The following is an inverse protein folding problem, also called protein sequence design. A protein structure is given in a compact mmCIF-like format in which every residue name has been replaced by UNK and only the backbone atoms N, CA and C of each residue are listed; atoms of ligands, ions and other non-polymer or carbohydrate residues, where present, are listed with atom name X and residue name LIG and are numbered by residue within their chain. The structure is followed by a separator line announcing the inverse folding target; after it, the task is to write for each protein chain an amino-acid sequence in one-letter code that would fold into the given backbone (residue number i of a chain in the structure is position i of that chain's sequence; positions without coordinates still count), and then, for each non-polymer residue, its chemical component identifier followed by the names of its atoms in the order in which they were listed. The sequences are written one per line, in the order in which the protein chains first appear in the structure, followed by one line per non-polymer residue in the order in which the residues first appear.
data_IF_739599698812
#
_entry.id   IF_739599698812
#
_cell.length_a   1.000
_cell.length_b   1.000
_cell.length_c   1.000
_cell.angle_alpha   90.00
_cell.angle_beta   90.00
_cell.angle_gamma   90.00
#
_symmetry.space_group_name_H-M   'P 1'
#
loop_
_entity.id
_entity.type
_entity.pdbx_description
1 polymer ?
#
# COMPACT_ATOMS: atom_id res chain seq x y z
N UNK A 1 -9.11 -20.68 0.85
CA UNK A 1 -8.21 -19.45 0.03
C UNK A 1 -8.58 -18.65 -0.51
N UNK A 2 -8.50 -16.97 0.44
CA UNK A 2 -8.95 -15.99 -0.12
C UNK A 2 -7.57 -15.28 -0.39
N UNK A 3 -8.04 -14.07 -1.35
CA UNK A 3 -7.53 -13.28 -2.28
C UNK A 3 -8.20 -11.96 -2.35
N UNK A 4 -7.16 -10.69 -1.86
CA UNK A 4 -7.92 -9.61 -1.89
C UNK A 4 -6.63 -8.69 -3.01
N UNK A 5 -7.12 -7.75 -3.77
CA UNK A 5 -6.14 -6.89 -4.88
C UNK A 5 -6.53 -5.36 -4.70
N UNK A 6 -6.18 -4.94 -4.37
CA UNK A 6 -6.42 -3.32 -4.07
C UNK A 6 -5.86 -2.01 -4.80
N UNK A 7 -6.59 -1.04 -4.87
CA UNK A 7 -5.58 -0.18 -6.19
C UNK A 7 -6.09 1.36 -5.20
N UNK A 8 -4.71 1.89 -5.43
CA UNK A 8 -5.37 3.59 -4.93
C UNK A 8 -6.73 4.04 -6.09
N UNK A 9 -7.62 4.08 -5.19
CA UNK A 9 -8.59 4.75 -5.69
C UNK A 9 -9.08 6.12 -4.55
N UNK A 10 -8.44 6.65 -4.05
CA UNK A 10 -8.63 7.93 -3.67
C UNK A 10 -8.84 9.23 -4.26
N UNK A 11 -9.79 9.77 -4.61
CA UNK A 11 -10.40 10.71 -5.81
C UNK A 11 -9.21 11.89 -5.40
N UNK A 12 -9.30 12.49 -4.08
CA UNK A 12 -8.24 13.52 -4.07
C UNK A 12 -6.56 13.71 -4.56
N UNK A 13 -6.33 12.16 -4.42
CA UNK A 13 -5.11 11.57 -5.23
C UNK A 13 -4.60 12.29 -6.72
N UNK A 14 -5.72 11.43 -7.47
CA UNK A 14 -6.00 12.13 -8.79
C UNK A 14 -6.64 13.63 -9.00
N UNK A 15 -6.78 14.27 -8.58
CA UNK A 15 -7.05 15.81 -8.22
C UNK A 15 -5.90 16.09 -7.97
N UNK A 16 -4.73 16.21 -7.17
CA UNK A 16 -3.45 16.23 -6.82
C UNK A 16 -2.69 15.86 -8.20
N UNK A 17 -2.88 15.01 -8.96
CA UNK A 17 -2.09 14.63 -9.70
C UNK A 17 -2.35 15.57 -11.16
N UNK A 18 -3.50 15.57 -11.05
CA UNK A 18 -4.34 16.19 -12.43
C UNK A 18 -3.79 17.75 -12.05
N UNK A 19 -3.76 18.63 -11.29
CA UNK A 19 -3.05 19.62 -10.81
C UNK A 19 -1.84 20.04 -10.97
N UNK A 20 -1.08 18.92 -10.51
CA UNK A 20 0.62 19.04 -10.91
C UNK A 20 0.64 19.08 -12.43
N UNK A 21 -0.24 17.89 -13.00
CA UNK A 21 0.13 17.93 -14.58
C UNK A 21 -0.30 19.17 -15.23
N UNK A 22 -0.90 19.78 -14.58
CA UNK A 22 -2.10 21.29 -15.22
C UNK A 22 -0.63 22.28 -15.32
N UNK A 23 -0.54 22.41 -13.92
CA UNK A 23 0.60 23.21 -13.38
C UNK A 23 1.97 23.25 -14.55
N UNK A 24 2.16 21.90 -14.75
CA UNK A 24 3.56 21.52 -15.83
C UNK A 24 2.93 22.27 -17.22
N UNK A 25 1.89 21.82 -17.79
CA UNK A 25 1.53 22.06 -19.08
C UNK A 25 1.32 23.63 -18.71
N UNK A 26 1.13 24.39 -18.03
CA UNK A 26 0.70 25.82 -18.13
C UNK A 26 2.19 26.60 -18.17
N UNK A 27 3.15 25.89 -17.41
CA UNK A 27 4.39 26.36 -17.05
C UNK A 27 5.47 26.04 -18.85
N UNK A 28 5.23 25.35 -19.20
CA UNK A 28 5.65 24.94 -20.78
C UNK A 28 5.34 26.11 -21.17
N UNK A 29 3.75 26.24 -21.48
CA UNK A 29 3.50 27.62 -22.40
C UNK A 29 3.27 28.44 -22.30
N UNK A 30 3.49 28.64 -20.92
CA UNK A 30 4.12 30.34 -20.42
C UNK A 30 5.00 30.84 -20.23
N UNK A 31 6.35 29.90 -20.19
CA UNK A 31 7.78 29.95 -19.90
C UNK A 31 8.69 30.44 -21.45
N UNK A 32 9.03 31.58 -21.24
CA UNK A 32 10.06 31.34 -22.25
C UNK A 32 10.92 30.43 -22.98
N UNK A 33 10.78 30.80 -24.28
CA UNK A 33 12.00 29.34 -24.76
C UNK A 33 13.23 29.06 -23.91
N UNK A 34 12.47 28.14 -22.99
CA UNK A 34 14.21 27.56 -22.20
C UNK A 34 14.45 25.64 -23.10
N UNK A 35 15.50 25.64 -23.11
CA UNK A 35 16.09 24.24 -23.11
C UNK A 35 14.60 23.33 -23.34
N UNK A 36 15.14 22.79 -24.47
CA UNK A 36 13.45 21.81 -24.77
C UNK A 36 13.76 20.65 -23.87
N UNK A 37 15.08 20.12 -23.36
CA UNK A 37 15.34 18.99 -22.36
C UNK A 37 14.70 19.04 -20.90
N UNK A 38 14.03 20.39 -20.34
CA UNK A 38 13.74 20.66 -19.30
C UNK A 38 12.06 20.28 -19.50
N UNK A 39 11.13 20.86 -20.39
CA UNK A 39 10.13 20.81 -20.66
C UNK A 39 9.84 19.20 -21.00
N UNK A 40 11.25 18.42 -21.96
CA UNK A 40 10.43 16.99 -22.53
C UNK A 40 10.81 16.11 -20.69
N UNK A 41 11.63 16.65 -19.61
CA UNK A 41 11.69 15.77 -18.33
C UNK A 41 9.93 15.73 -17.68
N UNK A 42 10.02 17.36 -17.53
CA UNK A 42 8.65 17.39 -16.78
C UNK A 42 7.79 17.15 -17.86
N UNK A 43 7.10 16.94 -18.82
CA UNK A 43 6.42 16.40 -19.56
C UNK A 43 6.22 14.53 -19.42
N UNK A 44 7.36 14.20 -19.45
CA UNK A 44 7.88 12.82 -19.25
C UNK A 44 7.12 11.91 -17.58
N UNK A 45 7.75 13.13 -16.75
CA UNK A 45 7.40 13.09 -15.23
C UNK A 45 5.57 13.07 -15.15
N UNK A 46 5.17 13.96 -15.76
CA UNK A 46 4.03 14.04 -15.67
C UNK A 46 2.61 12.93 -16.26
N UNK A 47 3.02 12.56 -17.62
CA UNK A 47 2.83 11.09 -17.57
C UNK A 47 3.07 9.51 -16.98
N UNK A 48 4.65 9.62 -16.65
CA UNK A 48 4.54 8.78 -16.08
C UNK A 48 4.10 8.41 -14.06
N UNK A 49 4.19 9.31 -13.42
CA UNK A 49 3.58 9.42 -12.30
C UNK A 49 1.86 8.90 -12.64
N UNK A 50 1.36 9.71 -12.99
CA UNK A 50 -0.51 8.88 -12.86
C UNK A 50 0.02 7.79 -13.43
N UNK A 51 0.33 6.58 -14.76
CA UNK A 51 0.42 5.87 -15.24
C UNK A 51 0.92 4.56 -14.09
N UNK A 52 1.85 5.36 -13.28
CA UNK A 52 2.37 4.26 -11.56
C UNK A 52 1.23 4.15 -10.86
N UNK A 53 0.73 5.34 -10.91
CA UNK A 53 -0.16 5.10 -9.59
C UNK A 53 -1.20 4.36 -10.28
N UNK A 54 -1.91 4.30 -11.16
CA UNK A 54 -2.96 3.40 -12.25
C UNK A 54 -2.24 2.37 -12.33
N UNK A 55 -1.47 1.74 -12.54
CA UNK A 55 -0.06 0.42 -12.25
C UNK A 55 -0.25 -0.09 -10.96
N UNK A 56 -0.27 0.76 -10.08
CA UNK A 56 0.08 -0.17 -8.45
C UNK A 56 -1.47 -0.27 -7.95
N UNK A 57 -0.51 -1.82 -7.05
CA UNK A 57 -2.14 -2.51 -6.91
C UNK A 57 -1.39 -3.37 -6.10
N UNK A 58 -2.04 -3.63 -4.52
CA UNK A 58 -1.85 -4.45 -3.59
C UNK A 58 -2.42 -5.76 -3.58
N UNK A 59 -1.83 -7.05 -3.50
CA UNK A 59 -2.44 -8.02 -3.74
C UNK A 59 -2.28 -9.17 -2.74
N UNK A 60 -3.11 -9.66 -1.49
CA UNK A 60 -2.88 -10.34 -0.44
C UNK A 60 -3.93 -11.63 -0.56
N UNK A 61 -3.38 -12.78 -0.26
CA UNK A 61 -3.58 -13.89 -0.17
C UNK A 61 -3.56 -14.35 0.32
N UNK A 62 -4.23 -15.29 1.24
CA UNK A 62 -4.38 -15.79 2.40
C UNK A 62 -4.71 -17.24 2.12
N UNK A 63 -4.11 -18.42 2.59
CA UNK A 63 -3.81 -20.04 2.51
C UNK A 63 -4.00 -20.89 3.91
N UNK A 64 -3.57 -21.96 3.78
CA UNK A 64 -3.43 -22.65 4.92
C UNK A 64 -1.86 -22.54 5.69
N UNK A 65 -0.71 -22.18 4.18
CA UNK A 65 0.30 -22.72 4.56
C UNK A 65 0.76 -20.95 5.20
N UNK A 66 0.02 -20.01 4.68
CA UNK A 66 1.14 -18.30 5.48
C UNK A 66 -0.21 -17.20 3.94
N UNK A 67 0.45 -16.59 4.84
CA UNK A 67 0.09 -15.01 3.29
C UNK A 67 0.86 -14.37 3.17
N UNK A 68 0.73 -14.40 1.58
CA UNK A 68 1.44 -13.80 0.40
C UNK A 68 0.75 -12.32 0.04
N UNK A 69 2.04 -11.78 -0.12
CA UNK A 69 2.00 -10.01 -0.08
C UNK A 69 2.52 -9.61 -1.53
N UNK A 70 2.28 -9.11 -2.44
CA UNK A 70 2.81 -8.36 -3.43
C UNK A 70 2.14 -6.94 -3.76
N UNK A 71 3.18 -6.47 -3.93
CA UNK A 71 2.47 -4.87 -3.59
C UNK A 71 3.54 -4.57 -5.11
N UNK A 72 2.63 -4.22 -6.22
CA UNK A 72 3.14 -4.32 -7.49
C UNK A 72 3.43 -2.67 -8.38
N UNK A 73 4.10 -2.05 -8.58
CA UNK A 73 5.24 -2.94 -9.38
C UNK A 73 6.63 -2.92 -8.61
N UNK A 74 6.22 -2.58 -7.65
CA UNK A 74 7.99 -2.95 -6.63
C UNK A 74 7.94 -4.25 -6.16
N UNK A 75 7.55 -4.78 -6.04
CA UNK A 75 7.73 -6.10 -5.76
C UNK A 75 7.00 -7.31 -7.11
N UNK A 76 8.11 -7.56 -7.95
CA UNK A 76 7.95 -8.74 -8.70
C UNK A 76 7.51 -10.22 -8.43
N UNK A 77 8.19 -10.57 -7.23
CA UNK A 77 7.80 -11.55 -6.47
C UNK A 77 6.70 -11.56 -5.52
N UNK A 78 5.70 -12.20 -5.25
CA UNK A 78 4.93 -12.33 -4.00
C UNK A 78 6.33 -12.30 -2.63
N UNK A 79 5.79 -11.80 -1.73
CA UNK A 79 6.40 -11.91 -0.22
C UNK A 79 5.48 -13.23 0.73
N UNK A 80 6.08 -13.82 1.23
CA UNK A 80 5.53 -14.97 1.85
C UNK A 80 5.74 -15.02 3.14
N UNK A 81 5.09 -15.04 3.91
CA UNK A 81 4.46 -15.14 5.48
C UNK A 81 3.96 -16.45 5.99
N UNK A 82 5.24 -17.41 6.30
CA UNK A 82 4.47 -18.67 6.48
C UNK A 82 3.94 -18.36 7.89
N UNK A 83 3.07 -19.46 8.23
CA UNK A 83 2.06 -19.36 9.94
C UNK A 83 2.87 -19.45 10.97
N UNK A 84 4.10 -20.35 10.88
CA UNK A 84 5.36 -20.62 12.41
C UNK A 84 5.49 -19.59 12.36
N UNK A 85 5.81 -18.76 11.51
CA UNK A 85 6.44 -17.53 11.85
C UNK A 85 6.11 -16.41 12.27
N UNK A 86 4.32 -16.40 12.60
CA UNK A 86 3.77 -15.26 12.86
C UNK A 86 3.20 -15.72 14.33
N UNK A 87 3.40 -15.03 15.42
CA UNK A 87 3.16 -14.92 16.82
C UNK A 87 1.65 -15.06 16.68
N UNK A 88 1.03 -13.72 16.43
CA UNK A 88 -0.10 -12.82 16.39
C UNK A 88 -1.02 -12.67 15.35
N UNK A 89 -1.91 -12.63 14.58
CA UNK A 89 -2.43 -12.10 13.44
C UNK A 89 -3.95 -11.47 13.53
N UNK A 90 -4.36 -10.49 13.62
CA UNK A 90 -5.19 -9.78 14.03
C UNK A 90 -6.04 -8.58 13.39
N UNK A 91 -6.85 -8.23 12.74
CA UNK A 91 -7.36 -6.83 12.21
C UNK A 91 -7.74 -5.82 13.36
N UNK A 92 -7.17 -4.83 13.24
CA UNK A 92 -7.32 -3.28 13.03
C UNK A 92 -7.48 -2.31 12.77
N UNK A 93 -7.95 -1.27 13.18
CA UNK A 93 -8.00 0.35 12.88
C UNK A 93 -6.36 0.88 13.02
N UNK A 94 -6.02 1.75 12.08
CA UNK A 94 -5.05 2.52 11.99
C UNK A 94 -4.92 3.60 11.27
N UNK A 95 -3.74 4.81 11.80
CA UNK A 95 -3.69 5.82 11.27
C UNK A 95 -2.71 6.14 10.50
N UNK A 96 -3.05 5.44 8.83
CA UNK A 96 -1.96 5.85 7.82
C UNK A 96 -0.84 7.06 7.79
N UNK A 97 -1.40 8.17 8.08
CA UNK A 97 -0.72 9.43 8.13
C UNK A 97 0.28 9.47 9.71
N UNK A 98 -0.04 9.30 10.44
CA UNK A 98 0.25 9.20 12.15
C UNK A 98 1.01 7.57 12.57
N UNK A 99 1.18 6.80 11.88
CA UNK A 99 1.95 5.91 12.18
C UNK A 99 2.75 5.62 11.55
N UNK A 100 2.55 5.58 10.09
CA UNK A 100 3.58 5.44 9.11
C UNK A 100 3.27 6.65 7.82
N UNK A 101 3.34 7.98 8.02
CA UNK A 101 3.62 9.24 6.92
C UNK A 101 2.92 8.78 5.69
N UNK A 102 1.82 7.70 5.47
CA UNK A 102 0.71 7.59 4.44
C UNK A 102 0.69 6.80 4.06
N UNK A 103 0.15 6.32 2.75
CA UNK A 103 0.27 5.55 2.16
C UNK A 103 0.93 4.88 1.24
N UNK A 104 0.98 3.42 0.80
CA UNK A 104 2.40 2.77 -0.27
C UNK A 104 3.03 1.30 0.75
N UNK A 105 4.25 1.12 0.07
CA UNK A 105 5.16 0.68 1.57
C UNK A 105 6.14 1.56 1.92
N UNK A 106 6.01 1.69 3.01
CA UNK A 106 6.49 2.47 4.52
C UNK A 106 7.02 1.52 5.71
N UNK A 107 7.95 2.31 6.33
CA UNK A 107 8.48 1.96 7.59
C UNK A 107 7.83 2.58 8.44
N UNK A 108 7.41 2.04 9.49
CA UNK A 108 7.34 3.01 10.51
C UNK A 108 8.73 3.66 11.44
N UNK A 109 8.28 4.66 11.65
CA UNK A 109 9.86 5.42 12.56
C UNK A 109 9.25 5.29 13.97
N UNK A 110 8.02 4.61 14.47
CA UNK A 110 7.40 4.68 15.90
C UNK A 110 7.30 3.31 16.35
N UNK A 111 8.42 2.02 15.67
CA UNK A 111 8.57 1.06 15.52
C UNK A 111 7.70 0.35 15.79
N UNK A 112 6.34 0.41 14.63
CA UNK A 112 5.31 -0.84 13.93
C UNK A 112 5.80 -1.02 12.69
N UNK A 113 7.04 -1.26 12.79
CA UNK A 113 7.26 -2.08 11.43
C UNK A 113 6.52 -2.02 10.09
N UNK A 114 6.48 -2.10 9.29
CA UNK A 114 6.43 -2.44 7.87
C UNK A 114 4.66 -2.10 7.24
N UNK A 115 4.56 -1.54 6.36
CA UNK A 115 3.16 -1.37 5.90
C UNK A 115 2.96 -1.58 4.71
N UNK A 116 2.39 -2.15 4.07
CA UNK A 116 1.70 -2.05 2.49
C UNK A 116 -0.06 -1.59 3.05
N UNK A 117 0.02 -0.57 2.47
CA UNK A 117 -1.56 -0.15 1.95
C UNK A 117 -1.45 0.64 0.50
N UNK A 118 -2.81 1.02 0.35
CA UNK A 118 -3.54 1.45 -0.94
C UNK A 118 -4.35 2.65 -0.33
N UNK A 119 -5.13 2.70 0.42
CA UNK A 119 -6.19 3.36 0.48
C UNK A 119 -6.92 2.49 2.26
N UNK A 120 -7.72 3.34 2.40
CA UNK A 120 -8.40 3.57 3.93
C UNK A 120 -7.33 2.98 5.28
N UNK A 121 -8.24 2.74 6.24
CA UNK A 121 -7.43 2.86 7.32
C UNK A 121 -7.75 1.35 8.64
N UNK A 122 -8.06 0.35 7.82
CA UNK A 122 -8.15 -1.19 8.71
C UNK A 122 -7.12 -1.58 8.10
N UNK A 123 -6.47 -2.47 8.30
CA UNK A 123 -4.92 -3.70 8.36
C UNK A 123 -5.18 -4.46 8.85
N UNK A 124 -4.70 -5.83 8.30
CA UNK A 124 -4.27 -6.75 8.65
C UNK A 124 -2.68 -6.86 9.26
N UNK A 125 -2.84 -6.95 10.84
CA UNK A 125 -1.87 -6.72 11.86
C UNK A 125 -1.33 -8.19 11.77
N UNK A 126 0.18 -8.38 11.42
CA UNK A 126 0.91 -9.55 11.59
C UNK A 126 1.95 -9.41 12.59
N UNK A 127 2.28 -9.73 13.65
CA UNK A 127 3.63 -9.59 14.80
C UNK A 127 3.91 -11.20 14.83
N UNK A 128 5.38 -11.19 14.37
CA UNK A 128 6.45 -12.44 13.99
C UNK A 128 7.35 -12.49 15.58
N UNK A 129 7.25 -13.76 15.46
CA UNK A 129 8.01 -14.27 16.78
C UNK A 129 9.34 -13.96 16.93
N UNK A 130 9.92 -13.24 15.85
CA UNK A 130 11.45 -12.85 15.46
C UNK A 130 11.14 -11.73 14.47
N UNK A 131 11.54 -10.57 14.52
CA UNK A 131 11.28 -9.66 13.74
C UNK A 131 10.20 -8.56 13.99
N UNK A 132 10.84 -7.68 12.72
CA UNK A 132 9.61 -6.45 13.08
C UNK A 132 8.04 -6.38 12.35
N UNK A 133 7.16 -5.91 13.36
CA UNK A 133 5.94 -6.47 12.93
C UNK A 133 5.28 -5.51 11.69
N UNK A 134 4.17 -6.62 10.31
CA UNK A 134 3.79 -6.05 9.42
C UNK A 134 2.67 -5.69 9.14
N UNK A 135 1.78 -4.59 8.47
CA UNK A 135 0.43 -4.50 8.66
C UNK A 135 0.20 -4.76 6.99
N UNK A 136 -0.42 -4.95 6.95
CA UNK A 136 -1.41 -5.28 5.22
C UNK A 136 -2.64 -4.19 5.20
N UNK A 137 -2.79 -3.45 5.03
CA UNK A 137 -3.91 -2.58 4.83
C UNK A 137 -4.72 -3.36 3.84
N UNK A 138 -6.34 -3.31 4.52
CA UNK A 138 -7.63 -4.13 3.70
C UNK A 138 -8.89 -3.19 3.37
N UNK A 139 -9.51 -3.37 2.46
CA UNK A 139 -11.05 -2.63 2.29
C UNK A 139 -11.88 -3.72 2.81
N UNK A 140 -11.41 -5.03 3.58
CA UNK A 140 -12.31 -6.22 3.67
C UNK A 140 -12.19 -7.03 4.99
N UNK A 141 -12.34 -5.88 6.43
CA UNK A 141 -11.45 -6.27 7.07
C UNK A 141 -12.03 -7.47 7.88
N UNK A 142 -13.86 -7.33 8.03
CA UNK A 142 -14.67 -8.35 8.27
C UNK A 142 -14.16 -10.14 7.42
N UNK A 143 -14.20 -9.80 6.19
CA UNK A 143 -14.04 -11.10 5.53
C UNK A 143 -12.91 -11.93 6.42
N UNK A 144 -11.55 -10.59 5.82
CA UNK A 144 -10.01 -11.09 6.59
C UNK A 144 -10.14 -11.63 8.02
N UNK A 145 -11.00 -11.54 8.93
CA UNK A 145 -11.35 -12.00 10.03
C UNK A 145 -12.01 -13.30 10.19
N UNK A 146 -13.21 -13.22 9.27
CA UNK A 146 -13.88 -14.48 9.17
C UNK A 146 -12.76 -15.73 8.52
N UNK A 147 -11.82 -15.62 8.07
CA UNK A 147 -10.54 -16.42 6.96
C UNK A 147 -10.11 -16.59 8.14
N UNK A 148 -9.36 -15.85 8.70
CA UNK A 148 -8.49 -15.93 9.99
C UNK A 148 -9.01 -17.02 11.42
N UNK A 149 -10.08 -16.56 11.61
CA UNK A 149 -11.08 -17.29 12.02
C UNK A 149 -11.41 -19.21 12.00
N UNK A 150 -11.89 -18.96 10.56
CA UNK A 150 -11.65 -20.40 9.79
C UNK A 150 -10.70 -21.43 10.13
N UNK A 151 -9.49 -20.34 9.84
CA UNK A 151 -8.31 -21.17 9.69
C UNK A 151 -7.81 -21.06 11.07
N UNK A 152 -8.19 -21.01 12.04
CA UNK A 152 -7.81 -20.94 13.86
C UNK A 152 -6.66 -20.12 14.25
N UNK A 153 -6.39 -18.99 13.31
CA UNK A 153 -5.18 -18.08 13.13
C UNK A 153 -5.85 -16.41 13.96
N UNK A 154 -6.59 -16.40 14.18
CA UNK A 154 -7.17 -15.05 14.84
C UNK A 154 -7.08 -15.26 15.83
N UNK A 155 -6.13 -14.18 15.97
CA UNK A 155 -5.35 -13.85 17.70
C UNK A 155 -6.70 -12.65 18.17
N UNK A 156 -6.91 -12.10 19.48
CA UNK A 156 -7.21 -10.99 20.00
C UNK A 156 -6.33 -9.98 19.74
N UNK A 157 -6.67 -8.62 19.55
CA UNK A 157 -5.73 -7.65 19.27
C UNK A 157 -5.55 -7.36 20.68
N UNK A 158 -3.95 -7.05 20.79
CA UNK A 158 -3.78 -7.07 22.57
C UNK A 158 -3.95 -5.33 22.55
N UNK A 159 -4.31 -5.28 23.11
CA UNK A 159 -4.72 -4.25 23.30
C UNK A 159 -3.55 -3.28 24.06
#
# INVERSE_FOLDING_TARGET
MYTETQRFTQWWLWLILMGVWSSMVYSIITAPPQTDAAAYVSFGIGILLPLLFWQMKLTTRITQEGIYVRFFPFHFKERFYPWDSISASYVRTYSPLLEYGGWGIKYSFKGNGLVYNTAGNVGLQLNFKEGDPVLIGTQKGEEIKAVLAELGRLTESVK
#
